data_IF_072890914952
#
_entry.id   IF_072890914952
#
_cell.length_a   1.000
_cell.length_b   1.000
_cell.length_c   1.000
_cell.angle_alpha   90.00
_cell.angle_beta   90.00
_cell.angle_gamma   90.00
#
_symmetry.space_group_name_H-M   'P 1'
#
loop_
_entity.id
_entity.type
_entity.pdbx_description
1 polymer ?
#
# COMPACT_ATOMS: atom_id res chain seq x y z
N UNK A 1 33.18 0.88 -0.35
CA UNK A 1 32.10 0.99 0.44
C UNK A 1 31.38 1.47 -0.56
N UNK A 2 30.39 0.27 -1.05
CA UNK A 2 29.26 -0.12 -1.53
C UNK A 2 27.76 -0.07 -0.72
N UNK A 3 27.74 1.19 -0.76
CA UNK A 3 26.24 1.84 0.03
C UNK A 3 25.23 0.66 -0.30
N UNK A 4 24.52 0.02 0.19
CA UNK A 4 23.44 -0.86 -0.23
C UNK A 4 22.14 -0.11 -0.19
N UNK A 5 22.19 -0.12 -1.55
CA UNK A 5 20.67 0.94 -2.06
C UNK A 5 19.48 0.52 -1.41
N UNK A 6 18.67 1.01 -0.57
CA UNK A 6 17.69 0.71 -0.05
C UNK A 6 16.65 1.41 -0.82
N UNK A 7 15.97 0.42 -1.65
CA UNK A 7 14.83 0.38 -2.62
C UNK A 7 13.22 0.63 -1.62
N UNK A 8 12.59 1.59 -1.85
CA UNK A 8 11.52 1.91 -1.56
C UNK A 8 10.38 1.15 -2.10
N UNK A 9 10.11 0.49 -1.68
CA UNK A 9 8.68 -0.55 -1.94
C UNK A 9 7.67 -0.15 -1.62
N UNK A 10 6.31 -0.31 -2.58
CA UNK A 10 4.75 0.27 -2.71
C UNK A 10 4.49 0.88 -1.34
N UNK A 11 3.54 1.93 -2.11
CA UNK A 11 2.63 2.90 -0.55
C UNK A 11 1.89 2.18 -0.82
N UNK A 12 1.25 1.11 0.10
CA UNK A 12 -0.32 0.76 0.83
C UNK A 12 -0.74 1.95 0.81
N UNK A 13 -2.06 1.46 -0.18
CA UNK A 13 -3.48 2.16 -0.03
C UNK A 13 -4.06 1.55 0.23
N UNK A 14 -5.39 1.92 1.55
CA UNK A 14 -6.66 0.91 1.78
C UNK A 14 -7.70 1.66 1.21
N UNK A 15 -8.40 0.83 0.23
CA UNK A 15 -9.32 1.39 -0.78
C UNK A 15 -10.74 1.31 -0.12
N UNK A 16 -11.70 1.64 -0.40
CA UNK A 16 -13.42 0.86 0.09
C UNK A 16 -14.41 1.34 -1.22
N UNK A 17 -13.39 1.74 -2.20
CA UNK A 17 -14.23 1.75 -4.03
C UNK A 17 -13.51 1.07 -4.58
N UNK A 18 -13.31 -0.53 -4.79
CA UNK A 18 -12.53 -0.74 -6.16
C UNK A 18 -12.70 0.03 -7.59
N UNK A 19 -13.80 0.09 -7.45
CA UNK A 19 -14.41 0.14 -9.14
C UNK A 19 -14.22 2.04 -9.46
N UNK A 20 -14.17 2.61 -8.38
CA UNK A 20 -13.71 3.93 -8.52
C UNK A 20 -11.85 4.18 -8.43
N UNK A 21 -11.44 3.27 -7.83
CA UNK A 21 -10.23 3.64 -7.62
C UNK A 21 -9.31 3.03 -9.08
N UNK A 22 -9.34 1.73 -9.05
CA UNK A 22 -9.21 1.01 -10.23
C UNK A 22 -9.26 2.07 -11.38
N UNK A 23 -10.25 2.67 -11.65
CA UNK A 23 -10.77 3.83 -12.97
C UNK A 23 -9.55 4.88 -12.54
N UNK A 24 -9.84 5.38 -11.75
CA UNK A 24 -8.43 6.52 -11.54
C UNK A 24 -7.24 6.14 -11.77
N UNK A 25 -6.68 5.00 -11.31
CA UNK A 25 -4.97 4.46 -11.04
C UNK A 25 -5.22 4.30 -13.03
N UNK A 26 -6.18 3.25 -13.09
CA UNK A 26 -5.68 2.07 -14.57
C UNK A 26 -6.03 3.41 -15.79
N UNK A 27 -7.31 4.21 -15.91
CA UNK A 27 -8.23 4.87 -16.71
C UNK A 27 -7.40 6.60 -16.67
N UNK A 28 -7.64 6.91 -15.87
CA UNK A 28 -7.08 8.34 -15.60
C UNK A 28 -5.64 8.79 -15.46
N UNK A 29 -4.90 7.65 -15.01
CA UNK A 29 -3.37 7.83 -14.59
C UNK A 29 -2.84 7.35 -15.62
N UNK A 30 -3.26 6.41 -16.20
CA UNK A 30 -2.58 5.18 -17.24
C UNK A 30 -1.69 4.13 -16.71
N UNK A 31 -1.60 3.81 -15.31
CA UNK A 31 -1.17 2.92 -14.64
C UNK A 31 -1.18 1.51 -15.05
N UNK A 32 -0.40 0.43 -14.97
CA UNK A 32 -0.64 -0.68 -15.50
C UNK A 32 -1.06 -1.96 -14.04
N UNK A 33 -1.79 -2.18 -14.57
CA UNK A 33 -2.20 -3.69 -13.19
C UNK A 33 -1.10 -4.62 -13.58
N UNK A 34 -0.28 -4.88 -12.21
CA UNK A 34 0.92 -5.33 -12.19
C UNK A 34 0.76 -7.14 -11.73
N UNK A 35 -0.46 -7.21 -10.91
CA UNK A 35 -0.34 -8.39 -9.61
C UNK A 35 -1.85 -8.28 -9.06
N UNK A 36 -2.64 -9.06 -9.05
CA UNK A 36 -3.86 -9.02 -8.26
C UNK A 36 -4.08 -10.27 -7.52
N UNK A 37 -4.27 -10.49 -5.87
CA UNK A 37 -4.69 -11.05 -5.01
C UNK A 37 -5.72 -11.21 -4.45
N UNK A 38 -6.41 -12.55 -4.34
CA UNK A 38 -7.49 -12.76 -3.00
C UNK A 38 -7.32 -13.73 -2.19
N UNK A 39 -7.27 -13.20 -0.97
CA UNK A 39 -6.80 -13.61 0.52
C UNK A 39 -8.13 -14.13 1.19
N UNK A 40 -8.27 -14.93 1.79
CA UNK A 40 -9.55 -15.57 2.52
C UNK A 40 -9.21 -15.20 4.19
N UNK A 41 -8.51 -14.20 4.46
CA UNK A 41 -8.35 -13.84 5.78
C UNK A 41 -6.92 -13.85 6.43
N UNK A 42 -6.17 -13.61 7.16
CA UNK A 42 -5.28 -13.82 8.26
C UNK A 42 -5.40 -14.12 9.77
N UNK A 43 -5.04 -15.01 10.39
CA UNK A 43 -5.13 -14.38 11.89
C UNK A 43 -4.14 -13.60 12.26
N UNK A 44 -3.03 -13.20 11.77
CA UNK A 44 -2.33 -11.78 11.74
C UNK A 44 -3.06 -10.88 11.40
N UNK A 45 -3.28 -9.74 12.30
CA UNK A 45 -4.08 -8.26 11.88
C UNK A 45 -2.84 -7.64 11.02
N UNK A 46 -2.59 -8.02 9.94
CA UNK A 46 -1.47 -7.55 8.99
C UNK A 46 -2.11 -6.49 8.23
N UNK A 47 -3.55 -6.07 7.94
CA UNK A 47 -4.30 -5.44 7.03
C UNK A 47 -5.29 -4.84 7.81
N UNK A 48 -5.11 -4.67 9.71
CA UNK A 48 -6.26 -4.26 10.71
C UNK A 48 -6.82 -5.16 10.91
N UNK A 49 -8.00 -5.19 12.16
CA UNK A 49 -8.65 -5.90 12.75
C UNK A 49 -9.68 -6.08 12.21
N UNK A 50 -9.53 -6.63 10.54
CA UNK A 50 -10.49 -7.22 9.63
C UNK A 50 -10.49 -8.97 9.76
N UNK A 51 -11.43 -9.83 10.14
CA UNK A 51 -11.73 -10.85 10.07
C UNK A 51 -12.07 -11.69 8.48
N UNK A 52 -12.06 -10.67 7.66
CA UNK A 52 -12.35 -11.19 6.44
C UNK A 52 -11.82 -11.26 5.23
N UNK A 53 -12.33 -11.44 4.43
CA UNK A 53 -12.07 -11.54 2.80
C UNK A 53 -11.07 -10.77 2.09
N UNK A 54 -10.34 -10.26 1.27
CA UNK A 54 -9.36 -9.16 1.16
C UNK A 54 -8.75 -9.63 -0.08
N UNK A 55 -8.37 -8.23 -0.96
CA UNK A 55 -7.59 -8.39 -1.73
C UNK A 55 -6.57 -7.19 -1.93
N UNK A 56 -5.57 -7.62 -2.59
CA UNK A 56 -4.11 -7.29 -2.99
C UNK A 56 -3.71 -6.75 -4.31
N UNK A 57 -3.72 -5.33 -5.02
CA UNK A 57 -3.96 -5.05 -5.89
C UNK A 57 -2.44 -4.47 -5.98
N UNK A 58 -1.41 -5.13 -6.84
CA UNK A 58 -0.50 -3.99 -7.35
C UNK A 58 -0.63 -3.01 -8.54
N UNK A 59 -0.26 -1.97 -8.75
CA UNK A 59 -0.72 -1.12 -9.64
C UNK A 59 0.55 0.10 -10.01
N UNK A 60 0.99 0.08 -11.13
CA UNK A 60 1.90 0.99 -11.33
C UNK A 60 3.44 0.24 -12.50
N UNK A 61 4.40 0.39 -12.24
CA UNK A 61 5.67 -0.02 -13.04
C UNK A 61 6.73 -0.26 -11.95
N UNK A 62 7.06 -1.87 -11.72
CA UNK A 62 8.30 -2.21 -10.69
C UNK A 62 9.18 -2.34 -11.33
N UNK A 63 9.59 -1.98 -12.30
CA UNK A 63 10.82 -1.59 -13.30
C UNK A 63 11.57 -0.31 -13.90
N UNK A 64 10.54 0.50 -13.90
CA UNK A 64 10.92 1.87 -14.10
C UNK A 64 10.12 2.99 -12.47
N UNK A 65 9.17 2.63 -12.07
CA UNK A 65 8.29 3.37 -11.31
C UNK A 65 8.65 3.08 -10.17
N UNK A 66 7.59 4.12 -8.86
CA UNK A 66 6.78 3.63 -8.07
C UNK A 66 5.66 3.12 -7.80
N UNK A 67 5.49 1.89 -7.44
CA UNK A 67 4.22 1.11 -6.85
C UNK A 67 3.21 1.30 -6.07
N UNK A 68 1.79 1.56 -6.41
CA UNK A 68 0.69 1.08 -5.09
C UNK A 68 0.36 -0.06 -5.20
N UNK A 69 0.37 -0.38 -3.71
CA UNK A 69 -0.36 -1.77 -3.70
C UNK A 69 -1.87 -0.91 -2.70
N UNK A 70 -2.99 -1.59 -3.37
CA UNK A 70 -3.99 -1.31 -3.21
C UNK A 70 -4.62 -2.46 -2.45
N UNK A 71 -5.40 -2.27 -1.13
CA UNK A 71 -5.40 -2.89 -0.50
C UNK A 71 -7.10 -2.92 -0.44
N UNK A 72 -8.16 -3.84 -0.50
CA UNK A 72 -9.46 -3.84 -0.23
C UNK A 72 -9.50 -4.98 0.64
N UNK A 73 -10.38 -4.85 1.96
CA UNK A 73 -11.47 -5.28 2.70
C UNK A 73 -12.64 -5.69 2.38
N UNK A 74 -13.35 -6.61 2.16
CA UNK A 74 -14.65 -6.65 1.58
C UNK A 74 -15.30 -6.59 3.12
N UNK A 75 -16.53 -6.12 2.49
CA UNK A 75 -17.36 -5.21 3.52
C UNK A 75 -16.87 -3.39 4.08
N UNK A 76 -15.90 -3.64 4.31
CA UNK A 76 -15.49 -2.48 4.57
C UNK A 76 -15.41 -0.91 3.36
N UNK A 77 -16.33 -0.39 3.24
CA UNK A 77 -16.88 0.83 2.53
C UNK A 77 -16.09 1.98 2.53
N UNK A 78 -15.73 2.78 3.69
CA UNK A 78 -14.79 3.54 3.96
C UNK A 78 -13.89 3.84 4.95
N UNK A 79 -13.02 4.45 4.72
CA UNK A 79 -11.85 4.51 6.01
C UNK A 79 -11.61 5.87 6.18
N UNK A 80 -11.41 6.40 7.57
CA UNK A 80 -11.37 7.45 7.79
C UNK A 80 -9.63 8.34 7.51
N UNK A 81 -10.05 9.23 6.64
CA UNK A 81 -8.45 9.70 6.38
C UNK A 81 -7.97 10.74 7.32
N UNK A 82 -6.35 10.62 7.62
CA UNK A 82 -5.85 10.88 8.47
C UNK A 82 -5.30 12.01 8.08
N UNK A 83 -4.08 12.72 8.56
CA UNK A 83 -3.23 13.84 7.67
C UNK A 83 -1.98 13.76 7.26
N UNK A 84 -1.51 11.67 7.04
CA UNK A 84 -0.40 11.63 6.87
C UNK A 84 -0.12 10.89 5.72
N UNK A 85 -1.52 11.15 4.33
CA UNK A 85 -1.67 11.35 3.58
C UNK A 85 -2.11 12.32 2.55
N UNK A 86 -1.19 12.99 2.00
CA UNK A 86 -2.01 14.61 1.19
C UNK A 86 -1.39 14.48 -0.06
N UNK A 87 -2.18 14.79 -1.02
CA UNK A 87 -1.93 14.68 -2.82
C UNK A 87 -2.09 16.26 -2.85
N UNK A 88 -0.74 17.04 -2.86
CA UNK A 88 -0.62 17.93 -3.53
C UNK A 88 -0.32 18.10 -5.01
N UNK A 89 -1.02 19.23 -5.51
CA UNK A 89 -1.12 19.32 -7.18
C UNK A 89 0.51 19.92 -6.57
N UNK A 90 1.82 19.81 -7.68
CA UNK A 90 3.10 20.32 -6.89
C UNK A 90 3.04 21.99 -7.39
N UNK A 91 3.35 22.57 -6.54
CA UNK A 91 4.02 23.61 -5.69
C UNK A 91 4.81 23.73 -4.35
N UNK A 92 6.14 23.36 -4.16
CA UNK A 92 6.66 24.30 -3.35
C UNK A 92 8.73 23.71 -3.10
N UNK A 93 9.29 24.25 -2.76
CA UNK A 93 10.22 24.95 -2.71
C UNK A 93 10.67 25.05 -1.28
N UNK A 94 10.32 23.76 -0.13
CA UNK A 94 10.84 24.11 1.40
C UNK A 94 11.25 22.97 1.97
N UNK A 95 12.66 23.18 2.65
CA UNK A 95 13.46 22.68 2.97
C UNK A 95 12.87 20.99 4.52
N UNK A 96 11.85 20.91 4.00
CA UNK A 96 11.36 20.06 5.02
C UNK A 96 10.42 18.80 4.76
N UNK A 97 11.18 18.73 2.88
CA UNK A 97 10.73 17.38 2.41
C UNK A 97 11.88 16.80 2.00
N UNK A 98 11.38 15.09 1.85
CA UNK A 98 12.26 14.00 1.37
C UNK A 98 11.55 13.60 0.20
N UNK A 99 12.45 13.47 -0.92
CA UNK A 99 11.72 13.01 -2.49
C UNK A 99 12.48 11.77 -2.71
N UNK A 100 11.41 10.81 -2.38
CA UNK A 100 11.76 8.82 -3.08
C UNK A 100 11.56 9.09 -4.27
N UNK A 101 12.55 8.44 -5.54
CA UNK A 101 12.96 8.51 -6.47
C UNK A 101 13.66 7.20 -6.90
N UNK A 102 13.77 6.50 -8.03
CA UNK A 102 14.69 5.53 -8.74
C UNK A 102 15.37 6.27 -9.49
N UNK A 103 14.94 7.00 -10.30
CA UNK A 103 15.66 8.44 -10.86
C UNK A 103 15.34 9.56 -11.16
N UNK A 104 15.93 10.32 -11.80
CA UNK A 104 15.65 12.08 -11.86
C UNK A 104 14.31 12.16 -12.65
N UNK A 105 14.51 11.57 -13.99
CA UNK A 105 13.19 11.55 -14.71
C UNK A 105 12.00 10.53 -14.61
N UNK A 106 11.48 10.25 -13.27
CA UNK A 106 10.75 9.45 -12.69
C UNK A 106 9.63 10.40 -11.52
N UNK A 107 8.60 9.79 -11.61
CA UNK A 107 7.88 10.41 -10.55
C UNK A 107 8.11 10.22 -9.26
N UNK A 108 8.32 10.89 -8.57
CA UNK A 108 8.96 10.80 -7.24
C UNK A 108 7.03 10.87 -5.78
N UNK A 109 7.96 10.15 -4.98
CA UNK A 109 7.42 10.20 -3.74
C UNK A 109 7.65 11.21 -2.75
N UNK A 110 7.03 12.46 -2.80
CA UNK A 110 7.30 13.29 -1.46
C UNK A 110 6.90 12.95 -0.10
N UNK A 111 7.68 13.28 0.91
CA UNK A 111 7.08 12.69 2.42
C UNK A 111 7.25 14.06 2.71
N UNK A 112 6.45 15.08 3.40
CA UNK A 112 6.12 16.18 3.91
C UNK A 112 6.09 16.06 5.53
N UNK A 113 7.65 16.72 6.32
CA UNK A 113 7.37 17.54 7.95
C UNK A 113 5.78 18.34 7.96
N UNK A 114 4.43 17.64 8.35
CA UNK A 114 3.84 18.78 8.64
C UNK A 114 3.62 19.62 9.96
N UNK A 115 4.89 19.37 10.78
CA UNK A 115 5.03 20.52 11.77
C UNK A 115 4.24 20.42 12.52
N UNK A 116 3.80 18.88 13.14
CA UNK A 116 3.07 18.51 13.99
C UNK A 116 2.54 16.96 14.41
N UNK A 117 1.72 16.72 15.12
CA UNK A 117 1.74 15.15 15.37
C UNK A 117 0.73 14.75 13.91
N UNK A 118 1.64 13.05 13.74
CA UNK A 118 0.38 12.24 12.49
C UNK A 118 -0.64 11.59 13.17
N UNK A 119 -1.70 11.99 12.52
CA UNK A 119 -2.79 10.98 12.71
C UNK A 119 -3.24 10.13 11.44
N UNK A 120 -3.10 8.92 11.78
CA UNK A 120 -3.03 8.03 10.75
C UNK A 120 -4.68 7.84 10.33
N UNK A 121 -5.58 7.96 10.78
CA UNK A 121 -6.83 7.69 10.58
C UNK A 121 -6.43 6.19 10.72
N UNK A 122 -7.98 5.73 9.71
CA UNK A 122 -8.01 4.17 9.81
C UNK A 122 -7.61 3.63 7.92
N UNK A 123 -7.55 4.82 7.18
CA UNK A 123 -6.78 4.44 5.51
C UNK A 123 -5.46 4.28 5.86
N UNK A 124 -5.28 4.79 6.70
CA UNK A 124 -3.43 4.46 6.58
C UNK A 124 -2.77 3.26 6.40
N UNK A 125 -1.95 3.84 5.43
CA UNK A 125 -1.16 2.87 4.33
C UNK A 125 0.06 2.36 5.33
N UNK A 126 1.15 1.22 4.94
CA UNK A 126 2.28 1.08 4.82
C UNK A 126 3.06 1.23 3.87
N UNK A 127 4.56 1.62 4.39
CA UNK A 127 5.75 2.09 3.03
C UNK A 127 6.28 0.83 3.20
N UNK A 128 6.74 0.02 2.50
CA UNK A 128 8.09 -0.65 2.61
C UNK A 128 9.29 -0.54 1.80
N UNK A 129 10.19 -1.10 2.37
CA UNK A 129 11.86 -0.31 2.01
C UNK A 129 12.37 -1.94 1.98
N UNK A 130 12.91 -2.30 0.58
CA UNK A 130 13.68 -3.42 0.07
C UNK A 130 15.11 -2.96 0.15
N UNK A 131 16.00 -3.64 0.77
CA UNK A 131 17.48 -4.04 1.54
C UNK A 131 18.13 -5.03 1.22
N UNK A 132 19.30 -5.19 1.28
CA UNK A 132 19.87 -6.60 1.20
C UNK A 132 19.49 -7.16 2.84
N UNK A 133 19.55 -8.74 2.58
CA UNK A 133 19.05 -9.23 3.62
C UNK A 133 19.99 -9.75 4.75
N UNK A 134 21.03 -9.42 4.21
CA UNK A 134 22.03 -9.36 5.47
C UNK A 134 22.36 -8.23 6.53
N UNK A 135 20.99 -7.26 5.74
CA UNK A 135 21.41 -6.09 6.53
C UNK A 135 19.98 -6.32 7.77
N UNK A 136 18.96 -7.32 7.40
CA UNK A 136 17.49 -7.13 8.28
C UNK A 136 17.95 -7.87 9.36
N UNK A 137 18.57 -8.24 9.81
CA UNK A 137 19.25 -8.76 11.71
C UNK A 137 19.51 -7.19 12.20
N UNK A 138 20.31 -6.59 11.37
CA UNK A 138 21.06 -4.64 12.14
C UNK A 138 19.73 -4.19 12.17
N UNK A 139 19.08 -4.25 11.21
CA UNK A 139 17.51 -3.58 11.19
C UNK A 139 16.86 -3.88 12.48
N UNK A 140 16.70 -4.80 12.54
CA UNK A 140 15.88 -5.11 13.91
C UNK A 140 16.24 -5.07 14.96
N UNK A 141 17.93 -5.21 15.36
CA UNK A 141 18.97 -4.77 16.74
C UNK A 141 18.17 -3.38 16.76
N UNK A 142 18.62 -2.63 15.53
CA UNK A 142 18.36 -0.89 16.03
C UNK A 142 17.00 -0.70 16.46
N UNK A 143 15.51 -1.43 15.83
CA UNK A 143 14.18 -0.73 16.43
C UNK A 143 14.61 -1.37 17.61
N UNK A 144 14.90 -2.59 18.02
CA UNK A 144 14.77 -3.00 19.55
C UNK A 144 14.82 -2.04 20.46
N UNK A 145 16.62 -1.19 20.13
CA UNK A 145 17.37 -0.21 21.32
C UNK A 145 15.81 1.27 21.56
N UNK A 146 15.37 1.32 20.04
CA UNK A 146 14.87 2.56 20.28
C UNK A 146 13.46 2.47 21.12
N UNK A 147 13.55 3.50 21.84
CA UNK A 147 12.01 3.51 22.92
C UNK A 147 10.66 3.97 21.71
N UNK A 148 9.71 3.65 22.56
CA UNK A 148 8.75 3.45 21.78
C UNK A 148 8.25 3.21 20.55
N UNK A 149 9.27 2.10 19.89
CA UNK A 149 9.17 1.82 18.28
C UNK A 149 8.69 -0.03 18.91
N UNK A 150 7.64 -0.15 18.01
CA UNK A 150 7.07 -1.58 18.00
C UNK A 150 7.32 -2.65 17.03
N UNK A 151 8.10 -3.37 16.44
CA UNK A 151 8.34 -4.58 16.07
C UNK A 151 6.60 -5.40 15.75
N UNK A 152 6.09 -5.25 14.91
CA UNK A 152 4.92 -6.01 14.70
C UNK A 152 4.84 -7.87 14.25
N UNK A 153 6.01 -8.05 13.74
CA UNK A 153 6.33 -9.16 13.34
C UNK A 153 7.50 -9.05 13.16
N UNK A 154 8.34 -10.37 14.02
CA UNK A 154 9.98 -10.11 14.06
C UNK A 154 10.49 -10.84 12.69
N UNK A 155 11.83 -10.85 12.73
CA UNK A 155 12.57 -10.99 11.47
C UNK A 155 12.23 -12.49 11.91
N UNK A 156 11.92 -13.11 10.62
CA UNK A 156 11.53 -15.02 10.08
C UNK A 156 12.72 -15.14 9.63
N UNK A 157 13.36 -16.95 9.53
CA UNK A 157 14.08 -17.20 8.33
C UNK A 157 12.97 -17.54 6.98
N UNK A 158 12.05 -17.46 7.12
CA UNK A 158 11.18 -17.69 5.52
C UNK A 158 11.02 -15.91 4.47
N UNK A 159 11.56 -15.08 5.19
CA UNK A 159 11.39 -13.71 5.30
C UNK A 159 11.22 -13.45 3.29
N UNK A 160 10.29 -13.34 2.82
CA UNK A 160 10.57 -13.11 1.50
C UNK A 160 11.33 -12.62 0.57
N UNK A 161 11.94 -13.54 0.20
CA UNK A 161 13.34 -13.46 -0.62
C UNK A 161 13.51 -12.93 -2.37
N UNK A 162 12.61 -12.69 -2.85
CA UNK A 162 12.51 -12.56 -4.37
C UNK A 162 11.23 -11.49 -3.89
N UNK A 163 11.91 -10.59 -5.80
CA UNK A 163 10.96 -9.27 -5.99
C UNK A 163 9.71 -10.08 -6.73
N UNK A 164 8.91 -9.89 -6.63
CA UNK A 164 7.62 -9.48 -7.64
C UNK A 164 7.40 -9.53 -8.82
N UNK A 165 6.82 -10.76 -9.63
CA UNK A 165 6.86 -10.64 -11.05
C UNK A 165 5.38 -10.16 -11.35
N UNK A 166 5.59 -9.58 -12.79
CA UNK A 166 4.27 -8.92 -13.19
C UNK A 166 3.36 -10.44 -13.60
N UNK A 167 2.22 -10.44 -13.28
CA UNK A 167 1.76 -11.51 -13.87
C UNK A 167 1.18 -10.84 -15.45
N UNK A 168 0.84 -11.59 -16.00
CA UNK A 168 -0.04 -11.55 -17.51
C UNK A 168 -1.48 -11.48 -17.74
N UNK A 169 -2.14 -11.78 -16.73
CA UNK A 169 -3.27 -12.03 -16.49
C UNK A 169 -4.30 -11.32 -15.35
N UNK A 170 -2.91 -10.48 -14.73
CA UNK A 170 -3.43 -9.70 -13.66
C UNK A 170 -5.00 -8.61 -14.03
N UNK A 171 -5.03 -8.20 -14.80
CA UNK A 171 -6.19 -7.42 -15.48
C UNK A 171 -7.54 -8.20 -15.22
N UNK A 172 -7.26 -9.25 -15.85
CA UNK A 172 -8.43 -10.35 -16.08
C UNK A 172 -8.80 -10.97 -14.32
N UNK A 173 -7.98 -11.34 -13.88
CA UNK A 173 -8.12 -11.61 -12.15
C UNK A 173 -8.89 -10.32 -11.47
N UNK A 174 -8.27 -9.17 -11.57
CA UNK A 174 -8.78 -8.01 -10.52
C UNK A 174 -10.43 -7.95 -11.93
N UNK A 175 -10.48 -7.33 -13.12
CA UNK A 175 -11.58 -7.57 -13.32
C UNK A 175 -12.45 -8.87 -12.43
N UNK A 176 -12.46 -10.26 -12.70
CA UNK A 176 -13.33 -11.21 -12.51
C UNK A 176 -13.34 -11.37 -11.25
N UNK A 177 -12.79 -10.46 -9.93
CA UNK A 177 -12.65 -10.44 -8.89
C UNK A 177 -13.42 -8.78 -8.28
N UNK A 178 -13.85 -8.24 -9.83
CA UNK A 178 -14.67 -6.78 -9.45
C UNK A 178 -16.03 -7.37 -9.92
N UNK A 179 -16.06 -8.58 -10.70
CA UNK A 179 -17.91 -8.74 -11.32
C UNK A 179 -18.36 -10.18 -10.36
N UNK A 180 -17.19 -10.54 -9.58
CA UNK A 180 -17.79 -11.82 -8.39
C UNK A 180 -18.09 -11.16 -7.72
N UNK A 181 -17.75 -9.37 -7.10
CA UNK A 181 -18.06 -9.08 -5.95
C UNK A 181 -19.69 -8.76 -5.78
N UNK A 182 -19.82 -9.37 -4.53
CA UNK A 182 -21.01 -9.35 -3.65
C UNK A 182 -21.53 -8.29 -2.67
N UNK A 183 -20.49 -7.54 -2.47
CA UNK A 183 -20.69 -6.76 -1.34
C UNK A 183 -21.59 -5.63 -1.22
N UNK A 184 -22.44 -5.38 -2.43
CA UNK A 184 -23.10 -4.25 -2.57
C UNK A 184 -24.62 -4.60 -2.07
N UNK A 185 -25.02 -5.96 -2.16
CA UNK A 185 -26.03 -7.30 -1.81
C UNK A 185 -25.67 -7.37 -0.39
N UNK A 186 -24.31 -7.42 0.38
CA UNK A 186 -24.20 -7.53 1.73
C UNK A 186 -24.43 -6.60 2.35
N UNK A 187 -24.25 -5.15 1.91
CA UNK A 187 -24.33 -3.83 2.40
C UNK A 187 -25.81 -3.82 3.13
N UNK A 188 -26.25 -4.08 1.43
CA UNK A 188 -28.03 -3.77 1.71
C UNK A 188 -28.79 -4.57 1.76
N UNK A 189 -27.97 -5.51 2.74
CA UNK A 189 -28.57 -6.93 3.71
C UNK A 189 -28.71 -6.63 4.73
N UNK A 190 -27.61 -5.66 5.04
CA UNK A 190 -27.30 -5.12 6.74
C UNK A 190 -27.86 -4.24 6.89
N UNK A 191 -29.01 -3.02 5.88
CA UNK A 191 -29.71 -1.88 5.73
C UNK A 191 -27.99 -0.94 6.07
N UNK A 192 -26.92 -1.27 5.82
CA UNK A 192 -25.49 -0.04 5.47
C UNK A 192 -25.89 0.18 4.05
N UNK A 193 -25.85 1.55 4.03
CA UNK A 193 -25.11 2.30 2.92
C UNK A 193 -23.68 1.78 2.45
N UNK A 194 -23.03 1.38 1.19
CA UNK A 194 -22.22 1.23 0.39
C UNK A 194 -21.59 2.77 0.05
N UNK A 195 -20.81 3.06 1.32
CA UNK A 195 -20.08 4.29 0.98
C UNK A 195 -19.45 4.67 -0.57
N UNK A 196 -19.80 5.42 -1.00
CA UNK A 196 -19.24 6.28 -2.41
C UNK A 196 -17.96 6.15 -2.13
N UNK A 197 -16.78 5.81 -2.98
CA UNK A 197 -15.58 6.38 -2.43
C UNK A 197 -15.22 7.72 -3.04
#
# INVERSE_FOLDING_TARGET
>A
MGGGRVKALPYVLKVGGRPSNIRFFRELLGMTVLRHEEFEGCKATCNGPYDGKWSKTMIGSEDKHFVVELTYNYGVGEYRLGNDFKVIPYFNDTKKNALLGYADNQCKLELQDIGGPVDHGTAFGRIAFACPREELPHIEEQMKKKKNQKILTPLVPEAFEELSQTDPNANDLLNDAMASDKSEEWFAKGKMQKPSA
#
